data_IF_982180211879
#
_entry.id   IF_982180211879
#
_cell.length_a   1.000
_cell.length_b   1.000
_cell.length_c   1.000
_cell.angle_alpha   90.00
_cell.angle_beta   90.00
_cell.angle_gamma   90.00
#
_symmetry.space_group_name_H-M   'P 1'
#
loop_
_entity.id
_entity.type
_entity.pdbx_description
1 polymer ?
#
# COMPACT_ATOMS: atom_id res chain seq x y z
N UNK A 1 21.38 -20.93 29.83
CA UNK A 1 22.50 -22.54 28.85
C UNK A 1 21.22 -23.54 29.51
N UNK A 2 20.05 -23.56 28.39
CA UNK A 2 19.31 -24.45 28.01
C UNK A 2 18.90 -24.43 26.61
N UNK A 3 19.39 -23.78 26.08
CA UNK A 3 19.19 -23.73 24.32
C UNK A 3 19.40 -24.55 23.41
N UNK A 4 20.14 -24.84 23.61
CA UNK A 4 21.25 -25.85 22.89
C UNK A 4 20.51 -27.19 22.52
N UNK A 5 20.03 -27.91 23.64
CA UNK A 5 19.49 -29.51 23.51
C UNK A 5 18.73 -29.33 23.16
N UNK A 6 17.75 -28.35 23.38
CA UNK A 6 16.43 -28.83 22.03
C UNK A 6 16.10 -29.15 20.85
N UNK A 7 17.42 -28.02 20.56
CA UNK A 7 17.18 -28.81 18.53
C UNK A 7 17.12 -29.90 18.11
N UNK A 8 18.63 -30.64 18.86
CA UNK A 8 18.64 -32.22 18.82
C UNK A 8 17.65 -33.13 18.48
N UNK A 9 16.24 -32.93 19.27
CA UNK A 9 14.87 -34.05 19.12
C UNK A 9 14.12 -33.33 18.73
N UNK A 10 13.64 -32.03 17.56
CA UNK A 10 13.12 -31.58 16.52
C UNK A 10 12.78 -32.77 15.83
N UNK A 11 11.81 -33.22 15.22
CA UNK A 11 11.70 -34.43 14.06
C UNK A 11 10.55 -33.11 13.13
N UNK A 12 11.09 -33.13 11.88
CA UNK A 12 9.81 -32.64 11.16
C UNK A 12 8.98 -33.70 10.30
N UNK A 13 7.64 -32.86 10.78
CA UNK A 13 6.42 -34.18 10.75
C UNK A 13 5.30 -33.91 9.18
N UNK A 14 5.37 -34.37 7.86
CA UNK A 14 4.15 -33.88 7.13
C UNK A 14 3.06 -34.02 7.70
N UNK A 15 1.93 -33.75 7.40
CA UNK A 15 0.39 -33.53 7.94
C UNK A 15 -0.36 -32.89 6.71
N UNK A 16 -1.27 -33.83 5.88
CA UNK A 16 -2.03 -33.42 5.04
C UNK A 16 -3.75 -32.29 5.97
N UNK A 17 -3.55 -31.00 5.47
CA UNK A 17 -4.14 -30.18 5.69
C UNK A 17 -5.97 -30.52 6.31
N UNK A 18 -6.23 -31.62 5.58
CA UNK A 18 -7.79 -32.16 5.62
C UNK A 18 -7.39 -33.16 6.81
N UNK A 19 -6.05 -33.80 7.39
CA UNK A 19 -6.19 -34.31 8.56
C UNK A 19 -6.37 -33.28 9.98
N UNK A 20 -5.68 -32.33 9.54
CA UNK A 20 -5.32 -31.49 10.93
C UNK A 20 -6.79 -30.33 11.02
N UNK A 21 -7.57 -29.92 9.96
CA UNK A 21 -8.07 -28.70 9.96
C UNK A 21 -9.85 -29.30 8.95
N UNK A 22 -11.03 -28.86 9.60
CA UNK A 22 -12.05 -29.37 9.01
C UNK A 22 -12.50 -27.62 8.25
N UNK A 23 -12.63 -27.95 7.21
CA UNK A 23 -13.00 -26.84 6.41
C UNK A 23 -14.58 -26.70 6.10
N UNK A 24 -14.83 -25.11 7.31
CA UNK A 24 -16.32 -24.92 7.44
C UNK A 24 -16.84 -23.46 6.86
N UNK A 25 -18.23 -23.52 6.47
CA UNK A 25 -18.61 -22.07 6.74
C UNK A 25 -19.58 -21.65 7.50
N UNK A 26 -19.74 -21.96 8.69
CA UNK A 26 -20.39 -21.47 9.76
C UNK A 26 -20.50 -20.20 10.16
N UNK A 27 -18.77 -19.14 9.59
CA UNK A 27 -18.89 -17.62 9.70
C UNK A 27 -19.31 -16.89 8.64
N UNK A 28 -20.33 -17.65 8.16
CA UNK A 28 -20.95 -16.93 6.57
C UNK A 28 -22.40 -16.42 7.18
N UNK A 29 -22.54 -15.23 7.15
CA UNK A 29 -23.68 -14.35 6.77
C UNK A 29 -24.65 -14.54 5.48
N UNK A 30 -25.99 -14.30 5.33
CA UNK A 30 -26.96 -14.60 4.58
C UNK A 30 -27.14 -13.70 3.77
N UNK A 31 -26.98 -12.05 4.42
CA UNK A 31 -26.65 -11.34 3.78
C UNK A 31 -25.50 -11.14 3.12
N UNK A 32 -25.73 -9.48 1.81
CA UNK A 32 -24.25 -9.40 0.86
C UNK A 32 -24.36 -8.05 2.07
N UNK A 33 -22.88 -7.47 1.80
CA UNK A 33 -22.39 -6.65 2.57
C UNK A 33 -23.42 -4.79 1.97
N UNK A 34 -23.54 -5.04 1.03
CA UNK A 34 -24.83 -3.64 0.05
C UNK A 34 -25.81 -3.73 1.14
N UNK A 35 -26.34 -4.86 1.74
CA UNK A 35 -27.28 -4.31 2.53
C UNK A 35 -27.04 -3.82 4.07
N UNK A 36 -26.08 -3.37 4.39
CA UNK A 36 -25.19 -3.54 5.73
C UNK A 36 -25.11 -1.40 5.32
N UNK A 37 -24.78 -1.09 6.73
CA UNK A 37 -24.62 0.02 6.92
C UNK A 37 -22.89 0.20 7.00
N UNK A 38 -22.04 -0.22 5.98
CA UNK A 38 -20.66 -0.63 6.07
C UNK A 38 -19.82 0.31 6.70
N UNK A 39 -18.81 0.43 7.39
CA UNK A 39 -17.61 1.61 7.42
C UNK A 39 -16.17 0.60 7.38
N UNK A 40 -15.59 1.50 6.71
CA UNK A 40 -14.18 1.03 6.34
C UNK A 40 -13.40 1.13 7.98
N UNK A 41 -13.49 1.91 8.72
CA UNK A 41 -12.87 1.96 10.44
C UNK A 41 -13.84 0.79 11.27
N UNK A 42 -13.25 0.31 11.83
CA UNK A 42 -13.85 -0.25 13.43
C UNK A 42 -14.37 0.96 14.22
N UNK A 43 -15.93 0.58 14.53
CA UNK A 43 -16.26 0.89 15.29
C UNK A 43 -16.92 0.76 16.57
N UNK A 44 -17.41 1.14 17.33
CA UNK A 44 -17.79 -0.28 18.69
C UNK A 44 -19.43 -0.76 18.06
N UNK A 45 -19.62 -1.69 18.80
CA UNK A 45 -20.99 -2.43 18.04
C UNK A 45 -20.40 -2.78 16.39
N UNK A 46 -19.54 -2.71 15.75
CA UNK A 46 -19.40 -2.85 14.81
C UNK A 46 -18.49 -4.45 14.63
N UNK A 47 -18.73 -6.06 13.20
CA UNK A 47 -17.35 -6.66 13.49
C UNK A 47 -16.97 -6.44 11.85
N UNK A 48 -15.92 -7.18 11.86
CA UNK A 48 -15.04 -7.33 10.47
C UNK A 48 -15.72 -8.30 9.76
N UNK A 49 -15.62 -7.51 8.74
CA UNK A 49 -16.59 -8.48 7.35
C UNK A 49 -15.23 -8.95 6.67
N UNK A 50 -14.87 -10.71 6.67
CA UNK A 50 -13.49 -10.46 5.79
C UNK A 50 -14.21 -11.40 4.67
N UNK A 51 -13.15 -10.82 3.51
CA UNK A 51 -13.81 -11.70 2.32
C UNK A 51 -12.56 -12.22 1.72
N UNK A 52 -12.39 -12.79 0.34
CA UNK A 52 -11.36 -13.33 -0.71
C UNK A 52 -10.18 -12.26 -1.08
N UNK A 53 -9.81 -11.25 -0.06
CA UNK A 53 -8.31 -10.46 -0.11
C UNK A 53 -7.25 -11.18 0.19
N UNK A 54 -6.24 -10.93 -0.19
CA UNK A 54 -4.74 -10.62 0.10
C UNK A 54 -4.45 -9.59 0.66
N UNK A 55 -5.11 -8.95 1.21
CA UNK A 55 -4.62 -7.22 2.26
C UNK A 55 -5.40 -7.08 3.29
N UNK A 56 -5.16 -6.90 4.14
CA UNK A 56 -5.71 -6.33 5.78
C UNK A 56 -6.20 -7.54 6.00
N UNK A 57 -5.44 -8.61 6.05
CA UNK A 57 -5.85 -9.62 7.06
C UNK A 57 -6.96 -10.56 5.99
N UNK A 58 -7.62 -10.04 4.75
CA UNK A 58 -8.78 -10.37 3.85
C UNK A 58 -9.97 -9.44 4.44
N UNK A 59 -9.78 -8.41 5.72
CA UNK A 59 -11.22 -7.34 5.84
C UNK A 59 -11.40 -6.43 4.89
N UNK A 60 -12.38 -6.75 4.33
CA UNK A 60 -13.31 -5.81 3.23
C UNK A 60 -13.48 -4.06 3.78
N UNK A 61 -14.64 -4.46 5.34
CA UNK A 61 -15.13 -3.06 6.04
C UNK A 61 -15.43 -3.70 7.05
N UNK A 62 -16.30 -3.34 7.51
CA UNK A 62 -16.78 -3.70 8.93
C UNK A 62 -18.38 -3.45 9.22
N UNK A 63 -19.01 -4.57 9.75
CA UNK A 63 -20.72 -4.66 9.39
C UNK A 63 -20.99 -4.15 10.96
N UNK A 64 -22.29 -3.17 10.90
CA UNK A 64 -23.09 -3.07 12.49
C UNK A 64 -23.32 -4.87 12.39
N UNK A 65 -23.18 -4.91 14.02
CA UNK A 65 -23.67 -6.51 15.25
C UNK A 65 -25.47 -6.15 14.34
N UNK A 66 -25.95 -7.56 14.17
CA UNK A 66 -27.53 -7.41 14.44
C UNK A 66 -27.58 -9.19 14.61
N UNK A 67 -28.87 -10.00 14.74
CA UNK A 67 -29.17 -11.25 15.72
C UNK A 67 -28.11 -12.17 14.37
N UNK A 68 -28.23 -12.24 12.91
CA UNK A 68 -27.43 -12.98 12.84
C UNK A 68 -26.11 -12.82 12.30
N UNK A 69 -25.24 -11.95 12.63
CA UNK A 69 -23.81 -11.54 13.24
C UNK A 69 -23.08 -12.09 14.39
N UNK A 70 -24.36 -11.84 15.68
CA UNK A 70 -23.90 -12.20 16.54
C UNK A 70 -24.17 -13.97 17.01
N UNK A 71 -24.91 -14.90 16.08
CA UNK A 71 -24.81 -16.14 16.08
C UNK A 71 -23.68 -16.63 15.16
N UNK A 72 -23.34 -15.50 14.00
CA UNK A 72 -22.40 -16.70 13.26
C UNK A 72 -20.86 -15.50 13.89
N UNK A 73 -20.72 -15.17 14.25
CA UNK A 73 -19.39 -14.32 14.41
C UNK A 73 -18.28 -15.39 15.96
N UNK A 74 -17.33 -14.80 14.71
CA UNK A 74 -16.16 -15.68 15.41
C UNK A 74 -15.00 -15.20 15.70
N UNK A 75 -14.19 -15.93 16.74
CA UNK A 75 -12.91 -15.24 16.99
C UNK A 75 -11.99 -16.35 16.92
N UNK A 76 -10.11 -15.64 17.30
CA UNK A 76 -9.37 -16.60 17.35
C UNK A 76 -9.45 -17.83 16.35
N UNK A 77 -9.52 -17.80 14.73
CA UNK A 77 -9.73 -18.76 14.29
C UNK A 77 -9.11 -18.50 12.83
N UNK A 78 -8.78 -19.39 12.61
CA UNK A 78 -8.04 -19.47 10.50
C UNK A 78 -9.46 -19.22 9.54
N UNK A 79 -9.03 -18.39 8.64
CA UNK A 79 -9.55 -18.12 7.43
C UNK A 79 -9.12 -18.47 6.24
N UNK A 80 -9.42 -18.88 5.40
CA UNK A 80 -8.62 -19.41 4.02
C UNK A 80 -9.42 -18.73 2.86
N UNK A 81 -8.80 -17.55 1.87
CA UNK A 81 -9.48 -17.59 0.49
C UNK A 81 -9.82 -18.57 -0.35
N UNK A 82 -10.63 -18.67 -0.60
CA UNK A 82 -11.38 -19.67 -1.85
C UNK A 82 -11.20 -19.48 -3.33
N UNK A 83 -11.36 -18.21 -3.52
CA UNK A 83 -11.45 -17.95 -4.82
C UNK A 83 -11.09 -16.19 -5.06
N UNK A 84 -10.86 -15.56 -6.21
CA UNK A 84 -10.87 -13.94 -6.34
C UNK A 84 -8.96 -13.80 -6.16
N UNK A 85 -8.82 -13.02 -5.82
CA UNK A 85 -7.43 -11.70 -5.60
C UNK A 85 -6.72 -12.57 -4.96
N UNK A 86 -7.24 -12.72 -3.89
CA UNK A 86 -6.32 -13.57 -2.48
C UNK A 86 -6.83 -15.31 -2.53
N UNK A 87 -6.64 -15.68 -3.06
CA UNK A 87 -6.77 -17.16 -3.21
C UNK A 87 -5.93 -17.71 -2.82
N UNK A 88 -5.69 -18.92 -1.76
CA UNK A 88 -4.89 -19.28 -1.21
C UNK A 88 -4.31 -18.64 0.06
N UNK A 89 -4.67 -17.79 0.03
CA UNK A 89 -4.09 -16.50 1.71
C UNK A 89 -4.96 -16.68 2.62
N UNK A 90 -4.36 -17.49 3.82
CA UNK A 90 -5.00 -17.67 4.71
C UNK A 90 -4.25 -16.68 5.97
N UNK A 91 -5.25 -16.32 6.93
CA UNK A 91 -5.17 -15.20 8.45
C UNK A 91 -5.87 -16.17 9.20
N UNK A 92 -5.17 -15.68 10.41
CA UNK A 92 -5.83 -15.69 11.58
C UNK A 92 -6.22 -14.74 12.34
N UNK A 93 -7.50 -14.32 12.91
CA UNK A 93 -8.04 -13.33 13.62
C UNK A 93 -8.27 -13.73 14.84
N UNK A 94 -7.92 -12.46 15.62
CA UNK A 94 -7.86 -12.40 17.33
C UNK A 94 -8.97 -11.56 17.38
N UNK A 95 -9.97 -11.63 16.27
CA UNK A 95 -10.87 -10.10 16.69
C UNK A 95 -12.07 -11.17 16.13
N UNK A 96 -13.25 -10.83 16.60
CA UNK A 96 -15.10 -10.85 16.40
C UNK A 96 -14.85 -10.62 14.64
N UNK A 97 -15.11 -11.66 13.76
CA UNK A 97 -15.32 -11.70 11.96
C UNK A 97 -16.44 -12.71 11.72
N UNK A 98 -17.24 -12.16 11.01
CA UNK A 98 -17.76 -12.67 9.94
C UNK A 98 -17.39 -12.80 8.24
N UNK A 99 -18.29 -13.40 7.50
CA UNK A 99 -17.86 -13.63 6.17
C UNK A 99 -19.22 -12.81 5.25
N UNK A 100 -18.90 -12.18 4.09
CA UNK A 100 -19.76 -11.86 2.92
C UNK A 100 -19.40 -12.55 2.00
N UNK A 101 -18.13 -12.95 1.69
CA UNK A 101 -17.05 -13.23 0.32
C UNK A 101 -16.98 -15.13 0.54
N UNK A 102 -16.25 -15.44 -0.25
CA UNK A 102 -15.21 -16.65 -0.96
C UNK A 102 -14.29 -17.22 0.03
N UNK A 103 -14.62 -17.29 1.38
CA UNK A 103 -13.18 -17.43 2.21
C UNK A 103 -14.24 -19.18 3.31
N UNK A 104 -13.20 -19.76 3.53
CA UNK A 104 -13.79 -21.20 4.48
C UNK A 104 -13.01 -21.16 6.27
N UNK A 105 -13.58 -20.76 7.21
CA UNK A 105 -13.26 -21.13 8.62
C UNK A 105 -12.31 -22.43 8.29
N UNK A 106 -10.85 -22.71 9.02
CA UNK A 106 -10.11 -23.54 9.30
C UNK A 106 -10.20 -23.79 10.61
N UNK A 107 -11.34 -25.12 11.04
CA UNK A 107 -11.74 -25.88 12.55
C UNK A 107 -10.42 -26.54 12.68
N UNK A 108 -9.79 -26.92 13.71
CA UNK A 108 -9.44 -27.61 14.33
C UNK A 108 -9.86 -28.84 14.53
N UNK A 109 -9.23 -30.34 14.09
CA UNK A 109 -9.55 -31.62 14.33
C UNK A 109 -9.14 -31.61 15.75
N UNK A 110 -8.25 -31.54 15.95
CA UNK A 110 -7.84 -32.02 17.64
C UNK A 110 -7.49 -31.15 18.82
N UNK A 111 -8.38 -31.02 19.94
CA UNK A 111 -8.77 -30.41 21.04
C UNK A 111 -7.37 -29.68 21.41
N UNK A 112 -6.18 -30.66 21.48
CA UNK A 112 -4.74 -30.19 21.82
C UNK A 112 -4.39 -28.99 21.08
N UNK A 113 -4.58 -29.28 19.80
CA UNK A 113 -4.23 -28.46 18.58
C UNK A 113 -5.09 -27.17 18.86
N UNK A 114 -5.77 -27.08 19.02
CA UNK A 114 -7.28 -25.94 19.44
C UNK A 114 -6.74 -24.78 20.91
N UNK A 115 -6.36 -26.21 21.92
CA UNK A 115 -5.50 -25.75 23.37
C UNK A 115 -4.62 -24.46 23.04
N UNK A 116 -3.13 -25.20 22.16
CA UNK A 116 -2.18 -24.43 21.86
C UNK A 116 -2.74 -23.31 21.24
N UNK A 117 -3.15 -23.64 20.66
CA UNK A 117 -4.13 -21.93 19.71
C UNK A 117 -4.28 -20.75 20.80
N UNK A 118 -4.92 -21.29 21.13
CA UNK A 118 -6.00 -20.16 22.10
C UNK A 118 -4.80 -19.57 23.55
N UNK A 119 -3.91 -20.59 23.66
CA UNK A 119 -2.83 -20.38 24.88
C UNK A 119 -1.73 -18.92 24.18
N UNK A 120 -1.54 -19.62 22.50
CA UNK A 120 -0.33 -18.70 22.02
C UNK A 120 -0.53 -18.36 20.81
N UNK A 121 -0.87 -17.17 19.66
CA UNK A 121 -1.76 -16.36 18.94
C UNK A 121 -0.53 -16.39 18.28
N UNK A 122 0.75 -16.47 18.55
CA UNK A 122 1.93 -16.86 17.32
C UNK A 122 1.56 -17.94 16.57
N UNK A 123 1.46 -19.17 16.88
CA UNK A 123 1.13 -20.69 16.52
C UNK A 123 -0.01 -19.80 15.48
N UNK A 124 -1.18 -20.15 15.53
CA UNK A 124 -2.28 -20.18 14.35
C UNK A 124 -1.58 -18.80 13.56
N UNK A 125 -0.57 -17.79 13.65
CA UNK A 125 -0.41 -16.89 12.47
C UNK A 125 0.96 -18.03 11.99
N UNK A 126 2.02 -18.52 12.34
CA UNK A 126 2.46 -19.72 11.99
C UNK A 126 1.66 -20.24 10.90
N UNK A 127 0.95 -20.96 11.32
CA UNK A 127 0.05 -21.95 10.88
C UNK A 127 -0.69 -21.28 9.28
N UNK A 128 -1.00 -20.13 9.28
CA UNK A 128 -1.38 -18.93 8.87
C UNK A 128 -0.59 -19.25 7.36
N UNK A 129 0.60 -18.13 7.50
CA UNK A 129 1.84 -18.23 6.81
C UNK A 129 1.78 -19.29 6.63
N UNK A 130 2.34 -20.51 6.76
CA UNK A 130 2.85 -22.04 5.97
C UNK A 130 1.39 -22.08 4.63
N UNK A 131 0.24 -22.47 5.42
CA UNK A 131 -0.91 -22.84 4.16
C UNK A 131 -0.83 -21.76 3.43
N UNK A 132 -0.74 -20.17 3.34
CA UNK A 132 -0.10 -19.51 2.32
C UNK A 132 0.41 -19.71 1.72
N UNK A 133 1.54 -20.18 2.04
CA UNK A 133 2.68 -20.14 1.40
C UNK A 133 2.58 -21.57 0.50
N UNK A 134 1.89 -22.80 0.61
CA UNK A 134 1.74 -23.92 0.43
C UNK A 134 0.84 -23.52 -0.47
N UNK A 135 -0.43 -23.38 -0.97
CA UNK A 135 -1.57 -22.79 -1.32
C UNK A 135 -1.09 -21.86 -2.66
N UNK A 136 -0.02 -20.98 -2.22
CA UNK A 136 0.64 -20.01 -3.13
C UNK A 136 1.51 -20.64 -4.13
N UNK A 137 2.27 -21.94 -3.79
CA UNK A 137 2.89 -22.44 -4.55
C UNK A 137 2.38 -23.29 -5.14
N UNK A 138 1.30 -23.67 -4.95
CA UNK A 138 0.43 -24.45 -5.76
C UNK A 138 -0.33 -23.54 -6.89
N UNK A 139 -0.55 -24.51 -7.89
CA UNK A 139 -1.20 -23.68 -9.35
C UNK A 139 -2.68 -22.89 -9.15
N UNK A 140 -2.52 -22.40 -7.69
CA UNK A 140 -4.07 -21.50 -7.32
C UNK A 140 -4.65 -20.85 -8.01
N UNK A 141 -4.75 -20.02 -8.60
CA UNK A 141 -5.41 -18.63 -9.28
C UNK A 141 -6.48 -18.29 -9.56
N UNK A 142 -6.97 -17.32 -10.10
CA UNK A 142 -8.31 -16.64 -10.13
C UNK A 142 -8.88 -17.37 -10.78
N UNK A 143 -8.42 -18.03 -11.81
CA UNK A 143 -9.44 -19.39 -12.67
C UNK A 143 -9.09 -20.52 -12.03
N UNK A 144 -8.70 -20.93 -11.07
CA UNK A 144 -8.41 -22.18 -10.49
C UNK A 144 -8.28 -22.31 -8.72
N UNK A 145 -9.37 -22.12 -8.32
CA UNK A 145 -10.15 -21.70 -7.17
C UNK A 145 -9.81 -23.64 -6.06
N UNK A 146 -9.69 -22.85 -4.68
CA UNK A 146 -8.87 -23.91 -3.40
C UNK A 146 -10.11 -24.71 -3.15
N UNK A 147 -10.51 -25.51 -3.05
CA UNK A 147 -12.36 -26.19 -2.51
C UNK A 147 -11.17 -27.09 -1.68
N UNK A 148 -12.35 -27.92 -1.23
CA UNK A 148 -12.07 -28.68 0.23
C UNK A 148 -11.25 -29.63 0.03
N UNK A 149 -11.77 -30.26 -1.32
CA UNK A 149 -10.79 -31.47 -1.79
C UNK A 149 -9.48 -31.37 -2.11
N UNK A 150 -8.98 -30.32 -3.05
CA UNK A 150 -7.95 -29.89 -2.98
C UNK A 150 -6.99 -29.44 -1.62
N UNK A 151 -7.79 -28.21 -1.03
CA UNK A 151 -7.00 -27.98 0.41
C UNK A 151 -6.76 -29.47 1.14
N UNK A 152 -7.61 -30.49 1.64
CA UNK A 152 -7.44 -31.36 2.31
C UNK A 152 -6.21 -32.22 1.58
N UNK A 153 -5.95 -31.92 0.62
CA UNK A 153 -4.52 -32.97 0.08
C UNK A 153 -3.74 -32.23 -0.01
N UNK A 154 -3.41 -30.99 0.19
CA UNK A 154 -1.81 -29.84 0.67
C UNK A 154 -1.70 -30.89 1.60
N UNK A 155 -0.13 -30.82 1.84
CA UNK A 155 0.94 -31.26 2.58
C UNK A 155 1.34 -30.23 3.72
N UNK A 156 1.13 -30.21 4.94
CA UNK A 156 2.07 -28.76 5.61
C UNK A 156 3.10 -30.19 6.36
N UNK A 157 4.67 -29.47 6.51
CA UNK A 157 5.59 -29.75 7.09
C UNK A 157 5.78 -29.20 8.61
N UNK A 158 6.03 -29.69 9.86
CA UNK A 158 5.48 -29.07 11.13
C UNK A 158 6.63 -29.65 11.82
N UNK A 159 7.30 -28.83 12.81
CA UNK A 159 8.28 -28.77 13.27
C UNK A 159 7.84 -29.73 15.01
N UNK A 160 7.64 -30.86 15.01
CA UNK A 160 7.22 -31.74 16.59
C UNK A 160 8.47 -32.26 17.68
N UNK A 161 8.11 -32.65 18.81
CA UNK A 161 8.41 -33.36 19.76
C UNK A 161 8.33 -34.86 19.76
N UNK A 162 8.54 -35.73 19.84
CA UNK A 162 8.52 -36.43 20.31
C UNK A 162 8.42 -36.86 21.78
N UNK A 163 7.29 -37.97 21.99
CA UNK A 163 7.16 -37.30 23.68
C UNK A 163 6.76 -38.59 23.99
N UNK A 164 6.11 -38.97 25.59
CA UNK A 164 6.07 -40.20 25.71
C UNK A 164 4.89 -40.67 26.07
N UNK A 165 3.98 -41.31 26.13
CA UNK A 165 2.39 -41.84 25.77
C UNK A 165 1.87 -41.24 27.05
N UNK A 166 2.41 -40.90 28.51
CA UNK A 166 1.71 -40.44 29.20
C UNK A 166 1.82 -38.66 29.51
N UNK A 167 2.46 -38.64 28.59
CA UNK A 167 2.98 -36.78 28.29
C UNK A 167 1.79 -36.40 27.50
N UNK A 168 1.34 -35.22 27.25
CA UNK A 168 0.63 -33.87 26.76
C UNK A 168 1.08 -34.58 24.51
N UNK A 169 -0.24 -35.20 23.81
CA UNK A 169 0.45 -35.27 22.82
C UNK A 169 -0.81 -34.98 22.00
N UNK A 170 -0.10 -34.58 20.84
CA UNK A 170 -1.20 -34.22 20.00
C UNK A 170 -1.92 -35.33 18.87
N UNK A 171 -0.75 -35.90 18.31
CA UNK A 171 -0.32 -37.27 17.03
C UNK A 171 0.08 -38.32 18.11
N UNK A 172 -0.66 -39.86 17.54
CA UNK A 172 0.12 -40.74 17.67
C UNK A 172 0.56 -41.35 15.97
N UNK A 173 1.53 -41.78 15.66
CA UNK A 173 2.26 -42.53 14.01
C UNK A 173 2.67 -44.04 14.80
N UNK A 174 2.35 -44.75 14.82
CA UNK A 174 3.12 -46.45 14.88
C UNK A 174 3.91 -46.65 15.91
N UNK A 175 2.99 -45.95 17.16
CA UNK A 175 3.09 -46.05 18.86
C UNK A 175 3.79 -45.28 19.10
N UNK A 176 4.27 -43.98 18.19
CA UNK A 176 5.19 -42.99 19.07
C UNK A 176 4.07 -41.71 19.34
N UNK A 177 3.89 -40.97 19.74
CA UNK A 177 3.06 -39.98 20.59
C UNK A 177 4.20 -38.17 19.96
N UNK A 178 3.98 -37.72 19.32
CA UNK A 178 4.00 -36.11 19.00
C UNK A 178 3.00 -34.86 19.72
N UNK A 179 3.99 -33.94 19.59
CA UNK A 179 3.27 -32.33 19.88
C UNK A 179 3.92 -31.56 19.11
N UNK A 180 3.72 -30.64 19.12
CA UNK A 180 4.27 -29.29 18.59
C UNK A 180 5.67 -28.43 19.18
N UNK A 181 6.70 -28.48 18.44
CA UNK A 181 7.95 -27.88 19.01
C UNK A 181 7.56 -26.30 19.13
N UNK A 182 6.47 -26.00 20.21
CA UNK A 182 6.15 -24.51 20.16
C UNK A 182 7.11 -23.63 20.07
N UNK A 183 7.80 -23.63 21.69
CA UNK A 183 9.40 -22.91 21.58
C UNK A 183 9.91 -22.37 20.35
N UNK A 184 10.19 -23.57 19.73
CA UNK A 184 11.13 -23.52 18.43
C UNK A 184 10.12 -22.91 17.46
N UNK A 185 9.02 -23.12 17.38
CA UNK A 185 8.28 -22.26 16.22
C UNK A 185 7.98 -20.80 16.10
N UNK A 186 8.10 -20.59 17.80
CA UNK A 186 8.03 -18.91 18.39
C UNK A 186 9.47 -18.48 18.01
N UNK A 187 10.90 -19.05 18.34
CA UNK A 187 12.25 -18.58 17.81
C UNK A 187 12.30 -18.87 16.11
N UNK A 188 11.51 -19.60 15.42
CA UNK A 188 11.52 -19.03 13.84
C UNK A 188 10.54 -18.06 13.44
N UNK A 189 9.67 -17.80 14.05
CA UNK A 189 8.81 -16.57 13.70
C UNK A 189 9.13 -15.23 14.17
N UNK A 190 9.89 -15.39 15.56
CA UNK A 190 10.66 -13.91 15.74
C UNK A 190 12.21 -13.63 14.82
N UNK A 191 13.03 -14.54 14.86
CA UNK A 191 13.90 -14.76 13.56
C UNK A 191 13.51 -14.58 11.75
N UNK A 192 12.38 -14.91 11.87
CA UNK A 192 11.85 -14.18 10.67
C UNK A 192 11.30 -12.49 10.87
N UNK A 193 10.47 -12.73 11.50
CA UNK A 193 10.33 -11.06 11.93
C UNK A 193 11.68 -10.16 11.87
N UNK A 194 12.87 -10.07 12.66
CA UNK A 194 14.27 -9.50 12.38
C UNK A 194 14.59 -9.41 11.14
N UNK A 195 14.30 -10.21 9.98
CA UNK A 195 15.50 -11.11 9.08
C UNK A 195 14.31 -9.32 8.13
N UNK A 196 13.21 -10.23 8.28
CA UNK A 196 12.38 -8.79 7.48
C UNK A 196 12.38 -7.12 7.87
N UNK A 197 12.44 -7.06 9.19
CA UNK A 197 12.99 -5.65 9.67
C UNK A 197 14.15 -5.21 9.16
N UNK A 198 15.19 -5.93 9.11
CA UNK A 198 16.70 -5.83 8.57
C UNK A 198 16.54 -5.41 7.34
N UNK A 199 15.92 -6.25 6.21
CA UNK A 199 15.83 -6.00 5.12
C UNK A 199 15.18 -4.96 4.67
N UNK A 200 13.83 -4.08 5.65
CA UNK A 200 13.38 -3.53 5.36
C UNK A 200 13.78 -1.89 5.84
N UNK A 201 14.59 -2.13 6.92
CA UNK A 201 15.75 -0.84 7.16
C UNK A 201 16.85 -1.04 6.20
N UNK A 202 17.78 -2.08 5.80
CA UNK A 202 18.53 -1.38 4.51
C UNK A 202 17.90 -1.08 3.79
N UNK A 203 16.46 -1.55 2.95
CA UNK A 203 15.99 -0.80 2.03
C UNK A 203 15.69 0.57 2.35
N UNK A 204 15.72 1.01 3.55
CA UNK A 204 15.12 2.64 3.56
C UNK A 204 16.87 3.34 3.51
N UNK A 205 17.37 2.68 4.03
CA UNK A 205 18.48 3.31 4.42
C UNK A 205 19.44 3.46 2.88
N UNK A 206 19.38 2.41 1.66
CA UNK A 206 19.38 2.75 0.44
C UNK A 206 18.84 3.94 -0.14
N UNK A 207 17.84 3.83 0.33
CA UNK A 207 16.69 5.28 -0.48
C UNK A 207 17.37 6.33 0.13
N UNK A 208 17.47 6.58 1.84
CA UNK A 208 18.21 7.64 2.02
C UNK A 208 19.35 8.10 1.67
N UNK A 209 20.13 7.16 1.25
CA UNK A 209 21.94 7.34 0.80
C UNK A 209 21.51 8.03 -0.85
N UNK A 210 20.36 7.39 -1.26
CA UNK A 210 20.72 7.60 -2.64
C UNK A 210 20.08 9.51 -3.14
N UNK A 211 19.03 9.65 -2.06
CA UNK A 211 18.61 11.54 -2.24
C UNK A 211 19.75 12.11 -1.61
N UNK A 212 20.79 11.13 -0.52
CA UNK A 212 21.74 12.19 0.21
C UNK A 212 22.74 12.61 -0.94
N UNK A 213 23.42 11.23 -2.01
CA UNK A 213 23.69 11.37 -2.55
C UNK A 213 23.20 12.72 -3.98
N UNK A 214 21.87 12.58 -4.27
CA UNK A 214 21.42 13.42 -5.28
C UNK A 214 21.16 15.20 -4.79
N UNK A 215 21.27 15.08 -3.39
CA UNK A 215 21.03 16.22 -2.88
C UNK A 215 22.67 16.98 -2.95
N UNK A 216 23.60 16.52 -2.67
CA UNK A 216 25.14 16.59 -2.43
C UNK A 216 25.81 17.97 -4.44
N UNK A 217 24.72 17.12 -4.99
CA UNK A 217 25.21 17.87 -6.38
C UNK A 217 24.52 19.23 -6.81
N UNK A 218 23.92 19.84 -5.60
CA UNK A 218 22.79 20.78 -5.32
C UNK A 218 23.25 21.85 -4.12
N UNK A 219 24.11 21.39 -3.45
CA UNK A 219 24.32 21.87 -2.50
C UNK A 219 25.39 23.28 -2.47
N UNK A 220 26.25 23.28 -3.07
CA UNK A 220 27.32 24.27 -3.74
C UNK A 220 25.87 25.43 -4.40
N UNK A 221 25.44 25.30 -5.16
CA UNK A 221 23.83 26.11 -5.54
C UNK A 221 23.31 26.74 -4.51
N UNK A 222 22.69 25.63 -3.64
CA UNK A 222 21.71 25.59 -2.99
C UNK A 222 22.72 26.97 -1.79
N UNK A 223 23.74 27.16 -1.16
CA UNK A 223 24.55 27.77 -0.19
C UNK A 223 24.90 29.43 -1.30
N UNK A 224 25.21 28.94 -2.70
CA UNK A 224 24.85 30.34 -3.35
C UNK A 224 23.43 31.08 -3.42
N UNK A 225 22.28 30.53 -3.51
CA UNK A 225 20.83 31.04 -3.58
C UNK A 225 20.85 31.52 -2.30
N UNK A 226 20.69 30.51 -1.21
CA UNK A 226 20.19 30.63 0.23
C UNK A 226 20.04 32.42 0.36
N UNK A 227 21.15 32.98 0.59
CA UNK A 227 21.21 34.41 1.00
C UNK A 227 20.34 35.18 0.60
N UNK A 228 20.13 34.84 -0.75
CA UNK A 228 19.17 36.02 -1.95
C UNK A 228 17.65 34.97 -1.66
N UNK A 229 17.26 34.51 -1.21
CA UNK A 229 16.03 33.70 -1.69
C UNK A 229 14.75 34.50 -0.94
N UNK A 230 14.22 34.72 -1.96
CA UNK A 230 13.11 36.00 -1.60
C UNK A 230 11.64 35.20 -1.89
N UNK A 231 11.03 34.33 -0.56
CA UNK A 231 9.35 33.80 -0.83
C UNK A 231 8.28 34.69 -0.99
N UNK A 232 7.96 34.65 -2.56
CA UNK A 232 6.69 35.34 -3.36
C UNK A 232 5.53 34.24 -3.01
N UNK A 233 4.54 35.68 -2.52
CA UNK A 233 3.52 34.48 -3.42
C UNK A 233 2.55 34.61 -4.51
N UNK A 234 2.42 33.98 -4.71
CA UNK A 234 1.41 33.56 -6.61
C UNK A 234 0.35 32.97 -6.25
N UNK A 235 -1.12 33.22 -7.05
CA UNK A 235 -2.08 32.66 -7.32
C UNK A 235 -1.86 31.89 -8.04
N UNK A 236 -2.36 30.24 -8.10
CA UNK A 236 -2.28 29.41 -9.04
C UNK A 236 -2.71 29.49 -10.38
N UNK A 237 -3.95 30.00 -10.68
CA UNK A 237 -4.31 30.66 -11.86
C UNK A 237 -3.37 31.24 -12.65
N UNK A 238 -2.42 32.20 -11.86
CA UNK A 238 -1.57 33.21 -13.03
C UNK A 238 -0.23 32.12 -13.27
N UNK A 239 0.17 31.22 -12.26
CA UNK A 239 1.32 29.88 -13.19
C UNK A 239 0.69 28.84 -14.00
N UNK A 240 -0.61 28.55 -13.63
CA UNK A 240 -0.91 27.41 -14.29
C UNK A 240 -2.71 27.57 -14.91
N UNK A 241 -3.34 26.68 -15.68
CA UNK A 241 -4.36 26.21 -16.25
C UNK A 241 -4.60 24.73 -15.62
N UNK A 242 -5.87 24.77 -15.42
CA UNK A 242 -6.41 23.12 -15.20
C UNK A 242 -7.30 22.58 -16.72
N UNK A 243 -6.67 21.56 -16.73
CA UNK A 243 -7.65 21.23 -18.40
C UNK A 243 -7.31 19.55 -18.08
N UNK A 244 -8.33 19.06 -18.93
CA UNK A 244 -9.12 17.75 -19.50
C UNK A 244 -8.34 17.08 -20.55
N UNK A 245 -7.57 17.86 -21.08
CA UNK A 245 -7.24 17.41 -22.63
C UNK A 245 -6.55 15.77 -22.68
N UNK A 246 -6.06 15.57 -21.26
CA UNK A 246 -5.41 14.05 -21.69
C UNK A 246 -6.58 12.51 -20.95
N UNK A 247 -7.69 13.61 -21.15
CA UNK A 247 -8.52 12.16 -20.42
C UNK A 247 -9.45 11.99 -21.85
N UNK A 248 -9.48 10.30 -21.80
CA UNK A 248 -9.78 9.40 -23.24
C UNK A 248 -11.72 9.37 -22.75
N UNK A 249 -11.80 9.33 -23.83
CA UNK A 249 -13.38 8.42 -23.94
C UNK A 249 -13.41 6.83 -23.32
N UNK A 250 -12.23 6.26 -24.18
CA UNK A 250 -12.70 4.49 -23.66
C UNK A 250 -12.58 3.94 -22.84
N UNK A 251 -14.17 3.80 -21.83
CA UNK A 251 -13.81 2.63 -20.57
C UNK A 251 -12.63 1.82 -20.29
N UNK A 252 -12.19 2.27 -19.29
CA UNK A 252 -10.79 1.43 -18.52
C UNK A 252 -10.93 0.05 -18.58
N UNK A 253 -12.56 -0.64 -18.56
CA UNK A 253 -13.00 -2.04 -19.23
C UNK A 253 -12.83 -2.29 -20.40
N UNK A 254 -12.64 -1.64 -21.19
CA UNK A 254 -12.36 -1.67 -22.44
C UNK A 254 -10.76 -1.60 -23.10
N UNK A 255 -10.09 -1.38 -22.20
CA UNK A 255 -8.85 -1.57 -22.28
C UNK A 255 -7.58 -2.50 -21.77
N UNK A 256 -7.04 -2.73 -22.26
CA UNK A 256 -5.58 -3.85 -21.69
C UNK A 256 -4.97 -2.70 -20.78
N UNK A 257 -5.36 -3.61 -19.03
CA UNK A 257 -4.42 -3.07 -18.05
C UNK A 257 -3.52 -3.70 -17.56
N UNK A 258 -2.22 -3.03 -17.24
CA UNK A 258 -1.25 -4.47 -16.68
C UNK A 258 -1.06 -3.47 -15.79
N UNK A 259 -0.81 -3.98 -14.31
CA UNK A 259 -0.31 -3.83 -13.14
C UNK A 259 1.19 -2.67 -13.10
N UNK A 260 2.61 -3.45 -14.14
CA UNK A 260 3.60 -3.42 -14.09
C UNK A 260 3.99 -2.25 -15.82
N UNK A 261 4.89 -1.59 -15.68
CA UNK A 261 5.14 -0.66 -16.54
C UNK A 261 6.10 -1.64 -17.66
N UNK A 262 5.59 -1.71 -18.97
CA UNK A 262 6.77 -2.27 -19.94
C UNK A 262 6.81 -0.90 -20.63
N UNK A 263 7.95 -0.98 -21.43
CA UNK A 263 8.16 -0.25 -22.68
C UNK A 263 7.00 0.17 -23.66
N UNK A 264 6.85 1.41 -23.58
CA UNK A 264 5.76 1.56 -24.80
C UNK A 264 4.49 1.89 -24.01
N UNK A 265 4.29 1.55 -22.91
CA UNK A 265 2.91 1.83 -22.05
C UNK A 265 2.76 3.52 -21.76
N UNK A 266 1.47 3.35 -21.60
CA UNK A 266 0.87 4.72 -20.78
C UNK A 266 0.85 4.77 -19.35
N UNK A 267 0.66 5.72 -18.41
CA UNK A 267 0.36 5.47 -17.55
C UNK A 267 -1.22 5.88 -17.76
N UNK A 268 -2.20 5.06 -16.72
CA UNK A 268 -3.65 5.62 -16.65
C UNK A 268 -3.46 6.01 -14.94
N UNK A 269 -3.68 7.53 -15.12
CA UNK A 269 -4.16 8.49 -13.73
C UNK A 269 -5.42 8.68 -13.34
N UNK A 270 -5.82 8.63 -12.60
CA UNK A 270 -7.32 8.88 -11.74
C UNK A 270 -7.30 9.45 -10.73
N UNK A 271 -8.11 9.80 -9.90
CA UNK A 271 -8.21 10.79 -8.52
C UNK A 271 -7.78 9.91 -7.32
N UNK A 272 -6.88 9.14 -7.53
CA UNK A 272 -6.54 8.61 -6.02
C UNK A 272 -5.34 8.91 -5.67
N UNK A 273 -4.62 8.72 -4.14
CA UNK A 273 -3.45 9.06 -3.64
C UNK A 273 -2.35 8.13 -4.07
N UNK A 274 -2.70 6.71 -3.84
CA UNK A 274 -1.95 5.95 -4.42
C UNK A 274 -1.15 5.67 -5.35
N UNK A 275 0.35 5.24 -5.22
CA UNK A 275 0.89 4.74 -6.72
C UNK A 275 0.91 6.28 -7.52
N UNK A 276 1.40 7.69 -7.06
CA UNK A 276 1.24 9.04 -7.88
C UNK A 276 -0.52 9.20 -8.50
N UNK A 277 -1.25 8.90 -8.40
CA UNK A 277 -2.48 8.42 -8.75
C UNK A 277 -2.60 7.39 -10.55
N UNK A 278 -1.24 6.60 -10.45
CA UNK A 278 -1.55 5.93 -11.56
C UNK A 278 -1.74 4.48 -11.02
N UNK A 279 -3.12 4.06 -11.51
CA UNK A 279 -4.16 2.52 -11.35
C UNK A 279 -3.52 1.42 -12.29
N UNK A 280 -2.60 1.67 -13.34
CA UNK A 280 -2.01 0.84 -14.27
C UNK A 280 -1.59 1.09 -15.19
N UNK A 281 -0.97 0.58 -16.19
CA UNK A 281 -0.80 0.76 -17.47
C UNK A 281 -1.24 0.33 -18.91
N UNK A 282 -1.26 1.19 -20.11
CA UNK A 282 -2.42 0.64 -20.99
C UNK A 282 -1.85 0.46 -22.06
N UNK A 283 -2.08 -0.05 -23.20
CA UNK A 283 -0.61 -0.23 -24.70
C UNK A 283 -1.38 0.87 -25.34
N UNK A 284 -0.51 1.24 -25.80
CA UNK A 284 -0.95 3.14 -26.93
C UNK A 284 -2.06 2.48 -28.29
N UNK A 285 -2.96 3.30 -28.56
CA UNK A 285 -3.67 3.16 -29.72
C UNK A 285 -3.61 5.00 -29.98
N UNK A 286 -4.47 4.94 -31.22
CA UNK A 286 -4.67 6.31 -31.70
C UNK A 286 -5.37 7.48 -30.74
N UNK A 287 -6.31 6.95 -30.08
CA UNK A 287 -6.49 7.57 -29.32
C UNK A 287 -5.87 7.89 -27.88
N UNK A 288 -4.96 7.63 -27.34
CA UNK A 288 -4.17 7.65 -26.70
C UNK A 288 -2.84 8.07 -27.00
N UNK A 289 -2.32 8.10 -28.18
CA UNK A 289 -1.37 8.68 -28.72
C UNK A 289 -1.96 10.17 -28.80
N UNK A 290 -2.98 10.55 -29.05
CA UNK A 290 -3.14 12.01 -29.22
C UNK A 290 -3.70 12.49 -27.74
N UNK A 291 -3.92 11.86 -26.59
CA UNK A 291 -4.11 12.69 -25.06
C UNK A 291 -3.36 12.27 -24.81
N UNK A 292 -2.24 11.57 -24.72
CA UNK A 292 -0.98 11.39 -23.76
C UNK A 292 0.29 12.70 -23.34
N UNK A 293 0.30 12.94 -22.16
CA UNK A 293 1.07 13.93 -21.82
C UNK A 293 2.09 12.89 -21.02
N UNK A 294 3.14 14.09 -21.16
CA UNK A 294 4.45 13.93 -19.96
C UNK A 294 4.77 15.20 -19.30
N UNK A 295 5.91 15.13 -18.45
CA UNK A 295 6.72 16.29 -17.84
C UNK A 295 5.44 17.46 -17.38
N UNK A 296 4.21 16.69 -16.42
CA UNK A 296 2.71 17.62 -16.43
C UNK A 296 2.58 17.29 -14.49
N UNK A 297 1.98 17.76 -14.29
CA UNK A 297 1.70 17.90 -13.13
C UNK A 297 0.08 17.55 -13.32
N UNK A 298 -0.42 16.48 -12.44
CA UNK A 298 -1.91 16.11 -12.25
C UNK A 298 -2.70 16.33 -10.58
N UNK A 299 -4.03 16.78 -10.57
CA UNK A 299 -4.69 17.43 -9.78
C UNK A 299 -6.21 16.47 -9.32
N UNK A 300 -6.20 16.00 -8.44
CA UNK A 300 -7.40 15.16 -7.78
C UNK A 300 -8.57 16.13 -7.97
N UNK A 301 -9.41 16.45 -8.58
CA UNK A 301 -10.45 17.33 -8.60
C UNK A 301 -11.68 16.65 -7.15
N UNK A 302 -11.80 15.23 -7.10
CA UNK A 302 -12.61 14.83 -6.30
C UNK A 302 -12.06 13.02 -5.59
N UNK A 303 -12.61 12.56 -4.84
CA UNK A 303 -11.98 11.76 -4.11
C UNK A 303 -10.74 12.12 -3.42
N UNK A 304 -9.70 11.89 -3.61
CA UNK A 304 -8.43 12.32 -2.78
C UNK A 304 -8.33 13.74 -3.20
N UNK A 305 -9.65 14.78 -3.11
CA UNK A 305 -9.45 16.08 -3.61
C UNK A 305 -7.95 16.63 -3.09
N UNK A 306 -7.83 17.18 -4.05
CA UNK A 306 -6.26 18.15 -3.80
C UNK A 306 -4.76 17.53 -3.61
N UNK A 307 -4.95 16.16 -4.14
CA UNK A 307 -3.71 15.44 -4.37
C UNK A 307 -3.12 16.05 -5.27
N UNK A 308 -1.94 15.95 -5.36
CA UNK A 308 -1.61 16.50 -6.44
C UNK A 308 0.17 15.96 -6.64
N UNK A 309 0.38 15.45 -8.25
CA UNK A 309 1.03 14.68 -8.40
C UNK A 309 1.88 15.11 -9.56
N UNK A 310 3.43 14.78 -10.12
CA UNK A 310 4.04 15.21 -10.92
C UNK A 310 4.57 13.52 -11.86
N UNK A 311 4.52 13.79 -12.85
CA UNK A 311 4.57 12.45 -13.92
C UNK A 311 5.32 13.46 -14.90
N UNK A 312 6.51 12.24 -15.18
CA UNK A 312 7.77 12.39 -16.01
C UNK A 312 7.47 11.75 -16.98
N UNK A 313 6.90 10.13 -16.93
CA UNK A 313 6.47 9.92 -18.05
C UNK A 313 4.91 9.98 -18.75
N UNK A 314 4.74 9.30 -19.64
CA UNK A 314 3.55 10.13 -20.28
C UNK A 314 2.09 9.24 -19.61
N UNK A 315 1.32 9.90 -19.45
CA UNK A 315 0.16 9.85 -18.76
C UNK A 315 -0.92 10.09 -19.80
N UNK A 316 -2.38 9.02 -19.50
CA UNK A 316 -3.51 9.70 -19.77
C UNK A 316 -4.83 8.95 -18.81
N UNK A 317 -5.84 9.88 -18.84
CA UNK A 317 -6.76 9.09 -17.68
C UNK A 317 -7.91 8.92 -18.13
N UNK A 318 -8.37 7.45 -17.37
CA UNK A 318 -10.07 6.79 -17.70
C UNK A 318 -11.00 7.89 -16.62
N UNK A 319 -10.56 8.89 -15.83
CA UNK A 319 -11.19 9.34 -14.73
C UNK A 319 -10.83 10.84 -14.34
N UNK A 320 -11.82 11.11 -13.12
CA UNK A 320 -11.72 13.06 -12.83
C UNK A 320 -10.25 12.76 -12.30
N UNK A 321 -9.17 13.02 -13.45
CA UNK A 321 -8.36 13.66 -12.77
C UNK A 321 -7.98 15.51 -13.92
N UNK A 322 -7.05 16.11 -13.62
CA UNK A 322 -7.14 17.23 -13.90
C UNK A 322 -5.86 17.12 -15.00
N UNK A 323 -5.27 17.91 -15.58
CA UNK A 323 -3.63 17.97 -15.61
C UNK A 323 -3.13 19.96 -15.45
N UNK A 324 -2.02 20.07 -14.85
CA UNK A 324 -2.10 21.13 -14.69
C UNK A 324 -1.05 21.69 -15.59
N UNK A 325 -1.27 22.50 -16.38
CA UNK A 325 -0.39 23.20 -17.25
C UNK A 325 0.12 24.39 -17.00
N UNK A 326 1.51 24.87 -16.99
CA UNK A 326 1.95 25.68 -17.15
C UNK A 326 2.00 27.10 -17.96
N UNK A 327 1.54 27.97 -17.63
CA UNK A 327 1.08 29.17 -18.83
C UNK A 327 2.08 29.84 -19.24
N UNK A 328 2.94 30.28 -18.56
CA UNK A 328 4.09 31.06 -19.29
C UNK A 328 5.27 29.75 -19.77
N UNK A 329 5.90 30.32 -21.00
CA UNK A 329 6.82 29.95 -21.33
C UNK A 329 8.35 29.34 -20.51
N UNK A 330 8.40 30.85 -20.00
CA UNK A 330 9.39 30.73 -18.95
C UNK A 330 9.98 30.17 -18.12
N UNK A 331 8.36 29.96 -17.38
CA UNK A 331 8.30 29.26 -16.34
C UNK A 331 8.24 27.70 -16.87
N UNK A 332 7.59 27.59 -17.80
CA UNK A 332 7.95 25.74 -18.43
C UNK A 332 9.30 25.78 -18.60
N UNK A 333 9.90 26.22 -19.16
CA UNK A 333 11.59 26.02 -19.29
C UNK A 333 12.38 26.04 -17.85
N UNK A 334 12.04 26.99 -16.92
CA UNK A 334 12.71 26.32 -15.91
C UNK A 334 12.30 24.92 -15.28
N UNK A 335 11.16 24.87 -15.42
CA UNK A 335 10.69 23.56 -14.83
C UNK A 335 11.37 22.56 -15.63
N UNK A 336 11.35 22.38 -16.23
CA UNK A 336 11.83 21.41 -17.30
C UNK A 336 13.04 21.01 -17.49
N UNK A 337 13.67 21.90 -16.75
CA UNK A 337 15.53 21.72 -16.94
C UNK A 337 15.81 20.88 -15.26
N UNK A 338 14.78 21.30 -14.36
CA UNK A 338 14.36 20.74 -13.20
C UNK A 338 13.52 20.14 -12.38
N UNK A 339 12.79 18.75 -12.44
CA UNK A 339 11.85 17.90 -11.96
C UNK A 339 12.00 18.24 -10.66
N UNK A 340 12.91 18.45 -9.77
CA UNK A 340 12.63 18.68 -8.51
C UNK A 340 11.77 20.19 -8.16
N UNK A 341 11.69 20.64 -9.13
CA UNK A 341 11.30 22.35 -8.98
C UNK A 341 9.66 21.40 -9.28
N UNK A 342 9.27 20.65 -10.52
CA UNK A 342 7.69 20.45 -10.11
C UNK A 342 6.89 19.39 -8.97
N UNK A 343 8.03 18.45 -8.42
CA UNK A 343 7.87 17.51 -7.49
C UNK A 343 8.03 18.35 -5.88
N UNK A 344 8.43 19.20 -5.91
CA UNK A 344 8.33 20.73 -4.94
C UNK A 344 6.62 21.43 -4.85
N UNK A 345 6.74 21.94 -6.16
CA UNK A 345 5.25 22.65 -6.38
C UNK A 345 3.89 21.66 -6.15
N UNK A 346 3.60 19.97 -7.06
CA UNK A 346 3.15 19.13 -6.34
C UNK A 346 2.78 19.33 -5.26
N UNK A 347 3.82 19.32 -4.29
CA UNK A 347 3.77 19.43 -2.45
C UNK A 347 3.52 20.16 -2.17
N UNK A 348 3.44 21.78 -2.96
CA UNK A 348 2.97 22.51 -2.24
C UNK A 348 1.26 22.58 -2.44
N UNK A 349 0.79 22.45 -3.43
CA UNK A 349 -0.09 22.15 -4.03
C UNK A 349 -1.60 21.47 -3.41
N UNK A 350 -0.50 20.35 -3.32
CA UNK A 350 -1.04 19.33 -2.46
C UNK A 350 -1.39 19.87 -0.75
N UNK A 351 -0.54 20.45 -0.47
CA UNK A 351 -0.56 21.30 1.28
C UNK A 351 -1.60 21.98 0.87
N UNK A 352 -2.08 22.92 -0.12
CA UNK A 352 -2.79 23.73 0.01
C UNK A 352 -4.28 23.14 -0.09
N UNK A 353 -4.34 22.09 -0.51
CA UNK A 353 -5.42 21.65 -0.91
C UNK A 353 -6.37 21.08 0.07
N UNK A 354 -5.10 20.19 0.96
CA UNK A 354 -5.52 19.07 1.68
C UNK A 354 -5.74 19.54 3.33
N UNK A 355 -5.72 21.05 2.87
CA UNK A 355 -6.18 21.88 4.60
C UNK A 355 -7.67 22.29 4.78
N UNK A 356 -7.89 22.47 3.25
CA UNK A 356 -9.50 22.86 3.22
C UNK A 356 -10.56 21.70 2.92
N UNK A 357 -11.94 22.43 2.72
CA UNK A 357 -12.80 21.56 2.87
C UNK A 357 -13.41 20.54 1.90
N UNK A 358 -12.63 20.42 0.85
CA UNK A 358 -12.29 19.44 -0.59
C UNK A 358 -12.55 18.05 -0.44
N UNK A 359 -13.74 17.93 -0.83
CA UNK A 359 -13.73 15.96 -1.44
C UNK A 359 -15.24 15.40 -1.94
N UNK A 360 -15.78 14.46 -1.68
CA UNK A 360 -16.57 14.19 -2.56
C UNK A 360 -17.86 15.19 -2.88
N UNK A 361 -18.30 15.85 -1.72
CA UNK A 361 -19.19 16.97 -1.56
C UNK A 361 -19.17 18.07 -2.23
N UNK A 362 -17.37 18.60 -2.14
CA UNK A 362 -16.97 19.67 -2.85
C UNK A 362 -15.77 19.76 -3.62
N UNK A 363 -16.09 19.61 -4.47
CA UNK A 363 -15.19 19.16 -5.68
C UNK A 363 -14.61 20.64 -6.01
N UNK A 364 -13.06 20.48 -6.61
CA UNK A 364 -12.32 21.80 -6.46
C UNK A 364 -12.42 22.07 -7.86
N UNK A 365 -13.40 23.30 -8.17
CA UNK A 365 -13.38 24.19 -9.42
C UNK A 365 -12.45 24.54 -9.64
N UNK A 366 -12.27 25.28 -11.27
CA UNK A 366 -11.23 25.57 -11.42
C UNK A 366 -10.96 27.21 -10.93
N UNK A 367 -11.75 27.99 -10.49
CA UNK A 367 -12.52 29.45 -9.80
C UNK A 367 -11.26 28.89 -8.19
N UNK A 368 -11.82 27.78 -7.35
CA UNK A 368 -11.30 27.64 -6.22
C UNK A 368 -9.75 27.38 -6.53
N UNK A 369 -9.03 26.69 -7.60
CA UNK A 369 -7.93 26.47 -8.05
C UNK A 369 -7.13 27.86 -8.19
N UNK A 370 -7.69 28.52 -9.53
CA UNK A 370 -7.68 30.20 -9.39
C UNK A 370 -6.97 31.01 -8.78
N UNK A 371 -7.68 30.93 -7.20
CA UNK A 371 -7.74 31.96 -6.17
C UNK A 371 -6.76 31.60 -5.24
N UNK A 372 -6.47 30.12 -5.11
CA UNK A 372 -5.23 29.78 -4.38
C UNK A 372 -3.60 30.10 -4.86
N UNK A 373 -3.31 30.28 -3.30
CA UNK A 373 -1.99 31.05 -3.23
C UNK A 373 -0.63 29.62 -3.20
N UNK A 374 0.40 30.26 -3.39
CA UNK A 374 1.29 29.29 -3.40
C UNK A 374 2.30 30.21 -2.93
N UNK A 375 3.34 30.08 -1.87
CA UNK A 375 4.74 31.17 -2.09
C UNK A 375 5.82 29.84 -2.38
N UNK A 376 6.70 30.49 -3.30
CA UNK A 376 7.81 29.95 -4.23
C UNK A 376 8.92 30.84 -3.37
N UNK A 377 10.34 29.60 -3.54
CA UNK A 377 11.36 30.54 -3.64
C UNK A 377 11.95 30.76 -4.80
N UNK A 378 11.86 32.49 -4.68
CA UNK A 378 12.35 33.02 -6.00
C UNK A 378 14.08 33.95 -5.55
N UNK A 379 14.41 34.27 -6.81
CA UNK A 379 15.74 35.09 -6.63
C UNK A 379 15.55 36.31 -7.66
N UNK A 380 16.39 37.74 -6.95
CA UNK A 380 16.28 38.96 -7.50
C UNK A 380 17.04 38.80 -8.57
N UNK A 381 16.79 38.93 -10.40
CA UNK A 381 17.89 38.67 -11.53
C UNK A 381 17.59 40.00 -12.32
N UNK A 382 18.77 40.66 -12.65
CA UNK A 382 18.66 41.72 -14.03
C UNK A 382 18.09 40.98 -15.23
N UNK A 383 17.39 42.50 -15.45
CA UNK A 383 16.78 42.61 -16.70
C UNK A 383 17.20 41.51 -18.10
N UNK A 384 18.52 41.91 -18.04
CA UNK A 384 18.85 40.96 -19.38
C UNK A 384 19.37 39.40 -18.64
N UNK A 385 18.86 39.20 -17.66
CA UNK A 385 18.90 37.61 -17.42
C UNK A 385 17.66 36.74 -17.83
N UNK A 386 17.71 35.76 -17.71
CA UNK A 386 16.18 34.92 -17.64
C UNK A 386 15.62 35.14 -16.83
N UNK A 387 14.39 36.02 -16.61
CA UNK A 387 13.58 35.65 -15.81
C UNK A 387 12.11 35.37 -15.81
N UNK A 388 11.06 35.06 -15.12
CA UNK A 388 10.05 34.55 -15.13
C UNK A 388 9.28 35.36 -14.69
N UNK A 389 9.32 36.43 -13.45
CA UNK A 389 8.28 37.72 -13.46
C UNK A 389 8.73 38.69 -13.23
N UNK A 390 7.76 39.83 -13.52
CA UNK A 390 8.34 41.05 -13.15
C UNK A 390 7.41 41.88 -12.23
N UNK A 391 7.91 42.76 -11.26
CA UNK A 391 7.22 43.48 -10.39
C UNK A 391 7.57 44.70 -9.78
N UNK A 392 6.89 45.57 -10.25
CA UNK A 392 7.35 47.19 -9.80
C UNK A 392 9.18 47.20 -10.54
N UNK A 393 9.42 47.05 -11.63
CA UNK A 393 10.83 47.15 -12.17
C UNK A 393 11.66 46.07 -11.49
N UNK A 394 11.45 45.13 -10.86
CA UNK A 394 12.54 43.91 -10.51
C UNK A 394 12.01 42.27 -11.10
N UNK A 395 12.84 41.78 -11.28
CA UNK A 395 12.90 40.84 -12.35
C UNK A 395 13.44 39.31 -11.60
N UNK A 396 12.50 38.31 -11.62
CA UNK A 396 12.40 37.44 -10.80
C UNK A 396 12.56 36.00 -11.27
N UNK A 397 13.22 35.31 -10.69
CA UNK A 397 13.06 33.87 -11.29
C UNK A 397 13.23 32.65 -9.93
N UNK A 398 12.89 31.20 -10.36
CA UNK A 398 12.72 30.07 -9.68
C UNK A 398 14.13 29.99 -8.92
N UNK A 399 13.99 30.45 -7.80
CA UNK A 399 15.86 29.57 -6.75
C UNK A 399 15.35 28.04 -6.72
N UNK A 400 16.14 27.40 -7.87
CA UNK A 400 15.91 25.68 -8.56
C UNK A 400 16.91 25.25 -7.93
N UNK A 401 18.41 25.88 -7.38
CA UNK A 401 19.28 24.80 -6.24
C UNK A 401 18.46 24.57 -5.21
N UNK A 402 18.03 26.00 -4.58
CA UNK A 402 17.17 25.58 -3.15
C UNK A 402 16.09 25.19 -3.24
N UNK A 403 15.55 25.31 -4.17
CA UNK A 403 14.06 23.75 -3.88
C UNK A 403 14.74 22.44 -4.10
N UNK A 404 15.51 22.50 -4.69
CA UNK A 404 16.20 21.12 -5.45
C UNK A 404 16.66 20.16 -3.90
N UNK A 405 17.85 21.11 -3.23
CA UNK A 405 17.79 21.04 -1.97
C UNK A 405 17.37 20.77 -1.15
N UNK A 406 16.18 21.46 -0.57
CA UNK A 406 14.93 21.75 0.56
C UNK A 406 14.34 20.11 0.00
N UNK A 407 13.60 19.77 -1.28
CA UNK A 407 12.74 19.01 -1.72
C UNK A 407 13.91 17.22 -1.28
N UNK A 408 14.85 17.44 -1.57
CA UNK A 408 15.54 16.21 -1.42
C UNK A 408 16.17 15.73 0.08
N UNK A 409 16.44 16.97 1.01
CA UNK A 409 16.25 16.76 2.12
C UNK A 409 14.80 16.18 3.21
N UNK A 410 14.18 16.83 2.48
CA UNK A 410 12.62 16.60 3.23
C UNK A 410 12.40 15.10 3.07
N UNK A 411 12.93 14.58 1.83
CA UNK A 411 12.87 12.90 1.60
C UNK A 411 13.80 12.10 2.07
N UNK A 412 15.16 12.56 2.42
CA UNK A 412 15.77 11.98 3.49
C UNK A 412 15.62 11.89 4.97
N UNK A 413 15.20 13.33 5.06
CA UNK A 413 14.27 12.77 6.74
C UNK A 413 12.83 12.20 6.64
N UNK A 414 12.22 11.79 5.77
CA UNK A 414 11.25 10.83 5.73
C UNK A 414 11.81 9.16 6.18
N UNK A 415 13.01 9.06 5.27
CA UNK A 415 13.45 7.44 5.11
C UNK A 415 14.10 7.47 6.59
N UNK A 416 14.88 8.53 6.99
CA UNK A 416 15.34 8.55 8.36
C UNK A 416 14.36 7.93 9.74
N UNK A 417 13.14 8.90 9.51
CA UNK A 417 11.95 8.79 10.53
C UNK A 417 11.35 7.51 10.33
N UNK A 418 11.20 6.88 9.00
CA UNK A 418 11.50 5.71 8.94
C UNK A 418 12.12 3.97 9.53
N UNK A 419 13.53 4.78 9.65
CA UNK A 419 14.59 3.40 10.15
C UNK A 419 14.21 3.79 11.25
N UNK A 420 13.92 4.95 12.33
CA UNK A 420 14.12 5.45 13.24
C UNK A 420 12.56 4.37 14.24
N UNK A 421 12.02 4.84 13.41
CA UNK A 421 10.45 3.85 13.68
C UNK A 421 11.12 2.45 14.24
N UNK A 422 11.88 1.51 13.05
CA UNK A 422 12.22 0.38 13.22
C UNK A 422 13.19 -0.11 14.56
N UNK A 423 13.97 1.50 14.43
CA UNK A 423 15.39 0.89 15.84
C UNK A 423 14.69 1.02 16.66
N UNK A 424 13.89 2.28 17.25
CA UNK A 424 13.16 2.71 18.62
C UNK A 424 12.02 2.07 19.11
N UNK A 425 11.60 0.82 18.62
CA UNK A 425 10.59 -0.39 18.98
C UNK A 425 10.82 -1.16 19.65
N UNK A 426 12.05 -1.03 19.91
CA UNK A 426 13.02 -1.85 20.50
C UNK A 426 13.31 -2.02 22.25
#
# INVERSE_FOLDING_TARGET
>A
MKTDNVKSEIVWKGFRLGNLFEWSGKHRISKTAKEYSVSNMYQEGYVANITAGQYNEGIANFIPEDDEITNKKKIDALTISSNGAGVGSCFFHDYYFISTGDNALLENKYDKLQEIFDRDHMIPRFFAKLITKICRNSLYSWSYKVSKELFNRELIVLPCLEVSQDDEYIWEENGRYYTLAVEYIKELMEKAKERKEARTIKMYEAERAKYEAERAKYEAGYNAEKPNVLWKGFRLGNLFELSAKHVIKTPLKNLHVHDEYCDEMVGNVTASEKNNGVVGYIEENEEISNKKVKNIMTLAPVGSAGVCFYHKNYIVSTGNSKIIQVTSPELKKVLDKNEYSYLFISKLITKVFCKTFYGFAKPITENDFNREIILLPCLEVSQDDEYIWEENGHYYTLATNYISYLYLTGRMNKYQKLIDTYTYTY
#
